data_IF_536908073685
#
_entry.id   IF_536908073685
#
_cell.length_a   1.000
_cell.length_b   1.000
_cell.length_c   1.000
_cell.angle_alpha   90.00
_cell.angle_beta   90.00
_cell.angle_gamma   90.00
#
_symmetry.space_group_name_H-M   'P 1'
#
loop_
_entity.id
_entity.type
_entity.pdbx_description
1 polymer ?
#
# COMPACT_ATOMS: atom_id res chain seq x y z
N UNK A 1 39.51 -42.21 8.94
CA UNK A 1 38.18 -42.29 9.52
C UNK A 1 37.11 -41.19 8.87
N UNK A 2 35.75 -41.43 8.86
CA UNK A 2 35.03 -40.95 8.19
C UNK A 2 34.08 -40.91 6.88
N UNK A 3 33.74 -42.56 6.69
CA UNK A 3 32.76 -42.67 5.26
C UNK A 3 31.72 -42.22 5.60
N UNK A 4 30.62 -41.14 5.38
CA UNK A 4 29.09 -40.42 5.54
C UNK A 4 28.49 -41.63 5.86
N UNK A 5 27.31 -42.05 6.64
CA UNK A 5 26.27 -42.96 6.69
C UNK A 5 25.25 -42.05 5.29
N UNK A 6 25.30 -43.49 4.71
CA UNK A 6 23.93 -43.35 3.87
C UNK A 6 22.56 -43.30 5.09
N UNK A 7 21.99 -42.72 5.22
CA UNK A 7 20.40 -42.39 5.63
C UNK A 7 19.98 -43.37 5.22
N UNK A 8 19.26 -44.51 5.94
CA UNK A 8 18.48 -45.19 5.27
C UNK A 8 17.15 -44.82 4.51
N UNK A 9 16.56 -44.34 3.55
CA UNK A 9 15.38 -44.33 3.02
C UNK A 9 14.28 -44.96 3.55
N UNK A 10 13.51 -44.78 4.54
CA UNK A 10 12.63 -45.67 5.09
C UNK A 10 11.53 -45.87 3.28
N UNK A 11 11.39 -47.63 3.71
CA UNK A 11 10.45 -48.18 2.91
C UNK A 11 9.65 -47.31 2.18
N UNK A 12 9.79 -47.29 0.71
CA UNK A 12 9.63 -46.44 -0.48
C UNK A 12 7.44 -46.85 -0.17
N UNK A 13 7.30 -46.00 0.44
CA UNK A 13 5.46 -45.82 0.58
C UNK A 13 4.88 -45.67 -1.24
N UNK A 14 4.65 -46.86 -1.70
CA UNK A 14 4.00 -46.30 -3.02
C UNK A 14 3.78 -45.18 -3.53
N UNK A 15 2.80 -45.15 -2.64
CA UNK A 15 1.37 -43.59 -2.65
C UNK A 15 2.28 -42.42 -2.41
N UNK A 16 3.87 -42.24 -1.53
CA UNK A 16 4.62 -41.22 -1.58
C UNK A 16 5.52 -40.89 -3.00
N UNK A 17 5.70 -42.01 -3.30
CA UNK A 17 5.96 -41.79 -4.79
C UNK A 17 5.26 -41.43 -5.96
N UNK A 18 4.02 -41.70 -5.71
CA UNK A 18 3.07 -41.42 -6.67
C UNK A 18 2.65 -39.99 -6.17
N UNK A 19 2.66 -39.44 -4.97
CA UNK A 19 2.73 -37.89 -4.77
C UNK A 19 3.64 -37.08 -5.07
N UNK A 20 4.84 -37.44 -4.82
CA UNK A 20 6.45 -36.87 -5.55
C UNK A 20 5.67 -36.45 -7.18
N UNK A 21 5.69 -37.52 -7.66
CA UNK A 21 5.23 -37.61 -9.34
C UNK A 21 4.19 -36.53 -9.71
N UNK A 22 3.81 -36.56 -8.85
CA UNK A 22 2.25 -35.66 -9.22
C UNK A 22 2.37 -34.21 -8.53
N UNK A 23 4.06 -33.88 -7.57
CA UNK A 23 3.53 -32.93 -7.06
C UNK A 23 3.93 -31.55 -8.04
N UNK A 24 4.86 -31.56 -8.96
CA UNK A 24 4.73 -30.81 -10.28
C UNK A 24 3.87 -30.58 -10.99
N UNK A 25 2.74 -30.96 -11.01
CA UNK A 25 1.68 -30.98 -11.84
C UNK A 25 0.68 -30.22 -10.75
N UNK A 26 0.64 -30.67 -9.49
CA UNK A 26 -0.53 -29.44 -8.94
C UNK A 26 0.22 -28.40 -8.38
N UNK A 27 1.36 -27.94 -8.58
CA UNK A 27 2.14 -26.67 -8.73
C UNK A 27 1.21 -25.52 -9.51
N UNK A 28 0.61 -24.36 -9.00
CA UNK A 28 -0.20 -23.60 -9.36
C UNK A 28 1.37 -22.50 -10.07
N UNK A 29 1.59 -22.49 -11.76
CA UNK A 29 2.92 -21.91 -12.13
C UNK A 29 3.98 -22.78 -12.01
N UNK A 30 4.50 -22.53 -13.22
CA UNK A 30 5.84 -22.97 -13.89
C UNK A 30 6.38 -23.15 -15.32
N UNK A 31 7.55 -23.43 -15.43
CA UNK A 31 7.77 -23.57 -17.00
C UNK A 31 6.31 -23.78 -17.62
N UNK A 32 6.17 -23.09 -18.52
CA UNK A 32 4.97 -23.27 -19.52
C UNK A 32 3.40 -23.25 -19.06
N UNK A 33 3.69 -23.01 -17.55
CA UNK A 33 2.08 -21.74 -17.13
C UNK A 33 2.38 -20.82 -17.79
N UNK A 34 0.38 -20.55 -18.19
CA UNK A 34 -0.02 -20.09 -18.69
C UNK A 34 0.77 -18.71 -17.64
N UNK A 35 1.24 -17.33 -18.95
CA UNK A 35 1.47 -15.95 -18.61
C UNK A 35 0.73 -15.38 -18.44
N UNK A 36 0.20 -14.53 -17.36
CA UNK A 36 -0.76 -13.39 -17.47
C UNK A 36 -0.41 -12.41 -18.81
N UNK A 37 -1.21 -12.13 -19.95
CA UNK A 37 -0.70 -11.45 -20.62
C UNK A 37 -0.55 -9.95 -20.36
N UNK A 38 -1.62 -9.47 -19.58
CA UNK A 38 -1.47 -8.10 -19.32
C UNK A 38 -2.06 -8.11 -17.56
N UNK A 39 -1.05 -6.98 -17.26
CA UNK A 39 -1.61 -6.82 -16.00
C UNK A 39 -2.80 -5.76 -15.80
N UNK A 40 -3.75 -6.13 -15.10
CA UNK A 40 -4.86 -5.32 -15.10
C UNK A 40 -4.79 -4.17 -13.79
N UNK A 41 -3.96 -2.90 -14.55
CA UNK A 41 -3.53 -1.73 -13.17
C UNK A 41 -5.52 -0.83 -13.00
N UNK A 42 -5.72 -1.12 -12.09
CA UNK A 42 -6.50 -0.44 -11.67
C UNK A 42 -6.32 0.81 -11.04
N UNK A 43 -6.79 1.92 -11.87
CA UNK A 43 -6.51 3.73 -11.83
C UNK A 43 -7.59 3.96 -11.21
N UNK A 44 -7.54 4.23 -9.76
CA UNK A 44 -9.14 4.88 -9.03
C UNK A 44 -9.08 6.33 -10.25
N UNK A 45 -10.19 6.33 -10.78
CA UNK A 45 -11.10 7.36 -11.25
C UNK A 45 -11.36 8.29 -9.81
N UNK A 46 -10.81 8.80 -9.13
CA UNK A 46 -11.21 9.48 -8.37
C UNK A 46 -11.58 11.57 -8.65
N UNK A 47 -12.11 11.95 -8.04
CA UNK A 47 -12.56 13.43 -8.48
C UNK A 47 -10.88 14.20 -7.96
N UNK A 48 -11.02 14.96 -8.58
CA UNK A 48 -9.78 15.99 -8.62
C UNK A 48 -10.05 16.59 -6.75
N UNK A 49 -11.13 16.96 -6.47
CA UNK A 49 -11.61 17.38 -5.24
C UNK A 49 -11.08 16.61 -4.19
N UNK A 50 -10.64 15.19 -4.81
CA UNK A 50 -11.34 14.19 -3.09
C UNK A 50 -9.79 13.87 -3.01
N UNK A 51 -9.14 13.76 -4.38
CA UNK A 51 -7.64 13.63 -4.11
C UNK A 51 -6.97 14.74 -3.34
N UNK A 52 -7.12 16.07 -3.56
CA UNK A 52 -6.82 17.16 -2.95
C UNK A 52 -6.91 16.59 -1.78
N UNK A 53 -8.02 16.43 -1.16
CA UNK A 53 -8.86 16.19 -0.26
C UNK A 53 -7.75 15.44 0.97
N UNK A 54 -7.50 14.02 0.38
CA UNK A 54 -6.39 13.26 0.85
C UNK A 54 -5.32 13.32 0.98
N UNK A 55 -4.99 14.22 -0.07
CA UNK A 55 -3.32 14.59 -0.28
C UNK A 55 -3.02 15.43 0.96
N UNK A 56 -4.30 16.43 1.54
CA UNK A 56 -3.91 17.10 2.38
C UNK A 56 -4.27 16.49 4.03
N UNK A 57 -4.75 15.62 3.75
CA UNK A 57 -5.04 14.88 5.26
C UNK A 57 -3.80 13.98 5.82
N UNK A 58 -3.43 13.27 4.69
CA UNK A 58 -2.30 12.46 4.57
C UNK A 58 -0.90 13.27 4.99
N UNK A 59 -0.56 14.69 5.25
CA UNK A 59 0.62 15.42 4.85
C UNK A 59 -0.10 16.26 6.43
N UNK A 60 -0.69 15.60 7.01
CA UNK A 60 -1.24 16.36 8.69
C UNK A 60 -1.98 17.49 8.15
N UNK A 61 -2.25 18.11 7.19
CA UNK A 61 -2.88 19.66 6.51
C UNK A 61 -4.60 19.25 7.05
N UNK A 62 -5.10 19.88 7.88
CA UNK A 62 -6.15 19.99 8.05
C UNK A 62 -7.03 21.21 8.02
N UNK A 63 -8.24 21.03 7.40
CA UNK A 63 -9.33 22.22 7.28
C UNK A 63 -9.66 22.99 8.85
N UNK A 64 -9.80 24.26 8.79
CA UNK A 64 -10.42 24.66 9.78
C UNK A 64 -12.27 25.37 9.13
N UNK A 65 -13.02 24.63 10.35
CA UNK A 65 -14.67 24.68 9.52
C UNK A 65 -15.35 26.04 10.14
N UNK A 66 -15.66 27.11 9.35
CA UNK A 66 -16.50 28.14 9.27
C UNK A 66 -15.81 29.18 10.20
N UNK A 67 -14.58 29.40 9.72
CA UNK A 67 -14.02 31.02 10.50
C UNK A 67 -14.48 32.25 9.99
N UNK A 68 -15.26 33.09 11.03
CA UNK A 68 -15.66 34.09 10.66
C UNK A 68 -14.84 35.48 10.46
N UNK A 69 -13.90 35.74 10.89
CA UNK A 69 -12.61 36.46 10.79
C UNK A 69 -11.31 36.10 11.23
N UNK A 70 -10.22 36.16 10.75
CA UNK A 70 -8.73 36.20 10.99
C UNK A 70 -7.74 37.88 10.91
N UNK A 71 -7.92 38.04 12.16
CA UNK A 71 -6.73 38.71 12.32
C UNK A 71 -5.24 38.78 12.05
N UNK A 72 -4.35 39.22 11.34
CA UNK A 72 -3.18 39.35 11.25
C UNK A 72 -2.57 40.71 12.14
N UNK A 73 -1.96 40.10 13.02
CA UNK A 73 -1.13 41.46 13.64
C UNK A 73 0.14 41.84 13.44
N UNK A 74 0.96 42.29 13.18
CA UNK A 74 1.75 42.93 12.63
C UNK A 74 2.34 43.85 13.61
N UNK A 75 3.95 43.94 13.49
CA UNK A 75 4.71 44.48 15.02
C UNK A 75 5.03 45.92 14.51
N UNK A 76 3.96 46.48 13.63
CA UNK A 76 4.02 48.25 13.64
C UNK A 76 2.25 48.20 14.52
N UNK A 77 1.91 47.39 15.24
CA UNK A 77 0.18 47.10 15.70
C UNK A 77 -0.86 48.04 14.50
N UNK A 78 -0.31 47.46 13.12
CA UNK A 78 -1.37 47.68 12.47
C UNK A 78 -1.92 46.02 12.19
N UNK A 79 -3.18 45.76 11.87
CA UNK A 79 -3.77 44.41 11.54
C UNK A 79 -4.23 44.76 9.84
N UNK A 80 -4.07 43.31 9.12
CA UNK A 80 -4.72 42.60 8.67
C UNK A 80 -5.95 42.07 9.01
N UNK A 81 -7.38 41.99 8.12
CA UNK A 81 -8.36 41.36 8.51
C UNK A 81 -8.91 40.61 7.56
N UNK A 82 -9.09 39.70 7.33
CA UNK A 82 -9.60 38.91 6.42
C UNK A 82 -11.21 38.30 7.07
N UNK A 83 -12.23 38.75 6.47
CA UNK A 83 -13.70 38.21 6.33
C UNK A 83 -13.89 36.88 5.40
N UNK A 84 -14.10 35.73 6.69
CA UNK A 84 -15.06 34.02 6.08
C UNK A 84 -13.52 33.77 5.04
N UNK A 85 -11.98 33.15 5.69
CA UNK A 85 -11.33 32.88 4.94
C UNK A 85 -11.25 31.56 5.19
N UNK A 86 -10.72 30.40 3.81
CA UNK A 86 -10.38 29.25 4.23
C UNK A 86 -8.79 29.11 4.60
N UNK A 87 -8.77 28.60 6.27
CA UNK A 87 -7.93 27.99 6.61
C UNK A 87 -7.67 26.53 6.90
N UNK A 88 -6.05 26.14 6.47
CA UNK A 88 -6.00 25.07 7.36
C UNK A 88 -4.81 25.23 8.37
N UNK A 89 -4.30 23.97 9.02
CA UNK A 89 -3.41 24.19 10.02
C UNK A 89 -2.66 22.93 9.73
N UNK A 90 -1.75 22.65 9.64
CA UNK A 90 -0.67 21.59 10.07
C UNK A 90 -0.58 20.88 11.99
N UNK A 91 -0.66 20.19 12.08
CA UNK A 91 -0.21 19.73 13.08
C UNK A 91 1.31 19.49 12.98
N UNK A 92 2.57 19.83 14.28
CA UNK A 92 3.18 19.45 14.91
C UNK A 92 3.47 17.92 15.07
#
# INVERSE_FOLDING_TARGET
MGKGGKGQQPASNPKLDQLRAMADAVRTGGKGSVRRKMKAVHKISQDDEKLVEQFLTNNNIRLIPNIDQVEMVRSDNNAMIFTSPKGFYVRK
#
